data_IF_594321389682
#
_entry.id   IF_594321389682
#
_cell.length_a   1.000
_cell.length_b   1.000
_cell.length_c   1.000
_cell.angle_alpha   90.00
_cell.angle_beta   90.00
_cell.angle_gamma   90.00
#
_symmetry.space_group_name_H-M   'P 1'
#
loop_
_entity.id
_entity.type
_entity.pdbx_description
1 polymer ?
#
# COMPACT_ATOMS: atom_id res chain seq x y z
N UNK A 1 -3.71 -34.80 5.25
CA UNK A 1 -3.84 -33.84 6.77
C UNK A 1 -3.99 -32.88 5.53
N UNK A 2 -5.74 -32.87 5.44
CA UNK A 2 -5.99 -31.11 4.83
C UNK A 2 -6.20 -30.10 5.96
N UNK A 3 -5.07 -29.18 5.26
CA UNK A 3 -4.99 -28.05 5.83
C UNK A 3 -6.88 -27.20 5.58
N UNK A 4 -7.50 -27.14 7.00
CA UNK A 4 -8.37 -26.40 7.24
C UNK A 4 -8.31 -25.23 6.82
N UNK A 5 -8.22 -24.35 6.14
CA UNK A 5 -8.11 -22.82 6.46
C UNK A 5 -9.23 -22.21 7.57
N UNK A 6 -8.80 -21.11 8.02
CA UNK A 6 -9.66 -21.05 9.36
C UNK A 6 -10.75 -20.33 8.88
N UNK A 7 -12.37 -20.08 9.05
CA UNK A 7 -13.22 -19.56 8.73
C UNK A 7 -13.15 -18.02 8.96
N UNK A 8 -13.86 -17.19 8.08
CA UNK A 8 -13.60 -16.28 7.74
C UNK A 8 -14.17 -15.50 8.87
N UNK A 9 -13.28 -14.58 9.77
CA UNK A 9 -13.89 -13.61 11.11
C UNK A 9 -14.88 -13.12 10.52
N UNK A 10 -15.67 -12.56 11.47
CA UNK A 10 -17.17 -12.28 11.20
C UNK A 10 -16.54 -10.59 10.75
N UNK A 11 -17.44 -9.84 9.84
CA UNK A 11 -17.07 -8.29 9.52
C UNK A 11 -17.04 -7.39 10.82
N UNK A 12 -16.63 -6.37 11.16
CA UNK A 12 -16.65 -5.63 12.09
C UNK A 12 -17.85 -4.92 12.19
N UNK A 13 -18.91 -5.00 13.91
CA UNK A 13 -19.79 -4.89 14.15
C UNK A 13 -20.36 -3.78 13.78
N UNK A 14 -20.27 -2.63 13.67
CA UNK A 14 -20.40 -1.24 13.42
C UNK A 14 -19.32 -0.31 11.93
N UNK A 15 -19.72 -0.03 11.59
CA UNK A 15 -19.21 0.91 10.49
C UNK A 15 -19.98 2.13 10.70
N UNK A 16 -19.00 3.16 11.24
CA UNK A 16 -19.14 4.17 11.62
C UNK A 16 -19.00 5.40 10.34
N UNK A 17 -20.20 6.35 9.60
CA UNK A 17 -19.93 7.39 8.57
C UNK A 17 -19.69 8.66 9.41
N UNK A 18 -18.68 9.08 8.89
CA UNK A 18 -18.56 10.92 9.40
C UNK A 18 -18.59 11.60 8.23
N UNK A 19 -19.16 13.13 7.69
CA UNK A 19 -18.09 13.72 6.92
C UNK A 19 -16.82 14.23 6.66
N UNK A 20 -15.89 14.41 5.73
CA UNK A 20 -15.04 15.47 5.53
C UNK A 20 -14.53 16.28 4.65
N UNK A 21 -15.07 17.08 5.22
CA UNK A 21 -15.63 18.10 4.06
C UNK A 21 -16.61 18.22 3.49
N UNK A 22 -17.10 19.16 2.70
CA UNK A 22 -18.68 18.89 1.87
C UNK A 22 -18.59 17.75 0.84
N UNK A 23 -17.36 16.95 0.15
CA UNK A 23 -17.53 16.40 -0.76
C UNK A 23 -17.12 14.93 -0.21
N UNK A 24 -16.95 14.44 0.92
CA UNK A 24 -16.92 12.90 1.26
C UNK A 24 -17.33 12.51 2.49
N UNK A 25 -17.67 11.59 2.24
CA UNK A 25 -17.93 10.67 3.64
C UNK A 25 -16.54 9.94 3.89
N UNK A 26 -16.73 9.32 5.42
CA UNK A 26 -15.29 8.21 5.44
C UNK A 26 -16.25 7.08 6.25
N UNK A 27 -15.96 6.29 5.71
CA UNK A 27 -16.12 5.15 6.49
C UNK A 27 -15.59 4.36 7.50
N UNK A 28 -15.58 4.41 8.67
CA UNK A 28 -14.52 3.90 9.98
C UNK A 28 -15.01 2.37 10.61
N UNK A 29 -14.03 1.17 9.43
CA UNK A 29 -14.60 0.24 9.88
C UNK A 29 -13.73 -0.51 11.49
N UNK A 30 -13.24 0.19 12.05
CA UNK A 30 -12.43 0.02 13.54
C UNK A 30 -11.75 1.16 14.10
N UNK A 31 -10.82 0.62 14.95
CA UNK A 31 -9.55 1.91 15.41
C UNK A 31 -8.47 0.82 15.72
N UNK A 32 -8.58 -0.51 14.94
CA UNK A 32 -7.14 -1.52 15.48
C UNK A 32 -7.38 -1.77 13.80
N UNK A 33 -5.65 -1.95 12.97
CA UNK A 33 -5.07 -2.54 12.03
C UNK A 33 -5.36 -4.00 11.88
N UNK A 34 -6.34 -4.34 11.58
CA UNK A 34 -6.69 -5.97 11.55
C UNK A 34 -7.04 -6.71 10.40
N UNK A 35 -6.33 -7.95 9.59
CA UNK A 35 -6.90 -8.38 8.54
C UNK A 35 -8.27 -8.49 8.43
N UNK A 36 -9.12 -8.04 9.39
CA UNK A 36 -10.63 -8.32 9.31
C UNK A 36 -10.88 -6.78 8.44
N UNK A 37 -10.55 -5.90 9.81
CA UNK A 37 -10.78 -4.25 9.24
C UNK A 37 -10.44 -4.21 7.18
N UNK A 38 -9.18 -4.76 6.93
CA UNK A 38 -8.39 -4.58 5.88
C UNK A 38 -9.57 -5.23 4.95
N UNK A 39 -10.09 -6.55 5.03
CA UNK A 39 -10.54 -7.47 4.09
C UNK A 39 -11.86 -6.21 3.98
N UNK A 40 -12.67 -5.98 5.04
CA UNK A 40 -14.53 -5.31 4.73
C UNK A 40 -14.36 -4.11 4.29
N UNK A 41 -13.05 -3.04 4.22
CA UNK A 41 -12.22 -1.81 2.96
C UNK A 41 -12.15 -2.48 2.26
N UNK A 42 -11.35 -3.65 1.59
CA UNK A 42 -11.38 -4.03 0.44
C UNK A 42 -13.04 -4.41 -0.30
N UNK A 43 -14.11 -5.37 0.40
CA UNK A 43 -14.93 -5.23 -0.14
C UNK A 43 -15.75 -5.05 -0.57
N UNK A 44 -15.70 -3.14 0.27
CA UNK A 44 -16.67 -2.28 0.17
C UNK A 44 -15.98 -1.60 -0.70
N UNK A 45 -14.55 -0.98 -0.94
CA UNK A 45 -14.15 -0.59 -2.15
C UNK A 45 -14.30 -1.43 -3.25
N UNK A 46 -14.35 -2.63 -3.28
CA UNK A 46 -14.42 -3.49 -4.72
C UNK A 46 -15.68 -2.93 -5.29
N UNK A 47 -17.04 -3.49 -4.30
CA UNK A 47 -19.10 -3.09 -4.31
C UNK A 47 -18.84 -2.30 -4.84
N UNK A 48 -18.50 -0.91 -4.40
CA UNK A 48 -18.57 0.55 -4.84
C UNK A 48 -17.84 0.71 -6.11
N UNK A 49 -16.91 -0.06 -6.52
CA UNK A 49 -16.20 -0.05 -8.04
C UNK A 49 -17.01 -0.58 -9.01
N UNK A 50 -17.79 -1.92 -8.65
CA UNK A 50 -18.65 -2.63 -9.60
C UNK A 50 -19.64 -1.60 -9.81
N UNK A 51 -20.47 -1.09 -8.45
CA UNK A 51 -21.57 -0.74 -8.68
C UNK A 51 -21.75 1.04 -7.98
N UNK A 52 -20.97 1.55 -8.81
CA UNK A 52 -21.06 2.68 -8.80
C UNK A 52 -22.22 3.71 -8.76
N UNK A 53 -22.76 4.85 -7.82
CA UNK A 53 -23.72 5.60 -6.98
C UNK A 53 -23.63 7.02 -8.06
N UNK A 54 -24.76 7.23 -8.41
CA UNK A 54 -25.00 8.65 -9.34
C UNK A 54 -24.33 9.66 -7.89
N UNK A 55 -23.06 9.97 -9.19
CA UNK A 55 -22.31 11.43 -8.10
C UNK A 55 -20.61 10.49 -7.41
N UNK A 56 -20.58 9.17 -7.37
CA UNK A 56 -19.44 8.91 -7.00
C UNK A 56 -17.74 9.40 -7.38
N UNK A 57 -17.23 9.37 -6.97
CA UNK A 57 -16.15 9.76 -7.57
C UNK A 57 -14.84 9.13 -7.27
N UNK A 58 -14.63 9.02 -6.46
CA UNK A 58 -13.05 8.01 -5.88
C UNK A 58 -13.49 7.23 -4.24
N UNK A 59 -12.65 6.11 -4.24
CA UNK A 59 -12.77 5.29 -2.90
C UNK A 59 -11.12 5.32 -2.81
N UNK A 60 -10.97 6.21 -1.23
CA UNK A 60 -9.49 5.90 -0.89
C UNK A 60 -9.39 5.67 0.25
N UNK A 61 -8.89 3.82 -0.03
CA UNK A 61 -8.85 3.61 1.11
C UNK A 61 -7.48 3.49 2.13
N UNK A 62 -7.62 3.55 3.59
CA UNK A 62 -6.58 3.96 4.56
C UNK A 62 -6.47 2.69 5.26
N UNK A 63 -5.74 2.48 6.53
CA UNK A 63 -5.86 1.68 7.51
C UNK A 63 -6.58 1.28 7.92
N UNK A 64 -7.71 1.50 8.45
CA UNK A 64 -9.25 1.19 9.34
C UNK A 64 -10.42 1.96 8.78
N UNK A 65 -10.32 2.95 7.70
CA UNK A 65 -10.94 3.68 6.69
C UNK A 65 -10.95 3.70 5.43
N UNK A 66 -12.55 4.04 4.86
CA UNK A 66 -12.29 4.14 4.14
C UNK A 66 -13.10 5.51 3.38
N UNK A 67 -12.67 6.18 2.55
CA UNK A 67 -13.18 7.39 2.25
C UNK A 67 -13.61 7.76 0.70
N UNK A 68 -15.09 8.18 0.76
CA UNK A 68 -15.48 8.07 -0.46
C UNK A 68 -15.49 9.36 -1.56
N UNK A 69 -15.25 9.83 -1.84
CA UNK A 69 -15.81 11.50 -2.48
C UNK A 69 -16.35 11.25 -2.95
N UNK A 70 -17.39 12.23 -3.57
CA UNK A 70 -18.58 12.24 -4.38
C UNK A 70 -18.68 13.96 -5.03
N UNK A 71 -19.81 13.63 -5.84
CA UNK A 71 -20.20 15.19 -6.75
C UNK A 71 -21.16 15.95 -5.76
N UNK A 72 -20.25 17.31 -5.45
CA UNK A 72 -21.30 18.02 -4.62
C UNK A 72 -23.19 18.28 -5.26
N UNK A 73 -22.87 18.61 -6.57
CA UNK A 73 -24.09 19.04 -7.35
C UNK A 73 -24.97 17.92 -7.82
N UNK A 74 -24.17 16.85 -8.13
CA UNK A 74 -25.59 15.38 -8.31
C UNK A 74 -25.84 14.90 -7.15
N UNK A 75 -25.53 15.24 -5.57
CA UNK A 75 -26.46 14.35 -4.22
C UNK A 75 -26.95 15.42 -3.98
N UNK A 76 -26.42 17.46 -4.67
CA UNK A 76 -27.72 18.04 -3.95
C UNK A 76 -28.79 18.30 -4.31
N UNK A 77 -29.04 17.70 -5.40
CA UNK A 77 -30.49 17.42 -6.52
C UNK A 77 -31.42 18.28 -6.01
N UNK A 78 -31.69 17.73 -4.90
CA UNK A 78 -32.76 17.67 -4.42
C UNK A 78 -33.12 18.53 -3.52
N UNK A 79 -31.94 19.54 -3.26
CA UNK A 79 -32.21 20.05 -1.76
C UNK A 79 -31.78 19.62 -0.57
N UNK A 80 -31.74 18.09 -0.85
CA UNK A 80 -30.95 17.70 0.54
C UNK A 80 -29.57 18.04 0.68
N UNK A 81 -28.73 18.07 2.05
CA UNK A 81 -27.09 17.99 2.30
C UNK A 81 -26.46 16.77 1.27
N UNK A 82 -25.53 17.00 0.83
CA UNK A 82 -24.96 16.02 -0.21
C UNK A 82 -24.06 14.68 1.12
N UNK A 83 -24.04 15.46 2.74
CA UNK A 83 -23.71 14.30 3.19
C UNK A 83 -24.65 13.23 3.76
N UNK A 84 -25.99 13.90 3.99
CA UNK A 84 -27.00 12.88 4.59
C UNK A 84 -27.43 11.93 2.96
N UNK A 85 -27.39 12.79 2.32
CA UNK A 85 -27.61 11.84 1.00
C UNK A 85 -26.59 10.43 0.54
N UNK A 86 -25.17 10.82 0.78
CA UNK A 86 -24.24 9.55 0.41
C UNK A 86 -24.62 9.10 1.86
N UNK A 87 -24.63 9.02 2.74
CA UNK A 87 -24.90 8.79 3.85
C UNK A 87 -26.10 8.05 4.34
N UNK A 88 -26.67 7.79 3.85
CA UNK A 88 -27.96 7.17 3.09
C UNK A 88 -27.83 6.10 2.44
N UNK A 89 -27.72 6.49 1.26
CA UNK A 89 -26.57 5.50 0.32
C UNK A 89 -25.91 4.80 0.78
N UNK A 90 -24.71 4.57 1.01
CA UNK A 90 -23.65 3.79 1.66
C UNK A 90 -24.40 3.11 2.80
N UNK A 91 -24.96 3.28 3.49
CA UNK A 91 -25.90 2.40 4.39
C UNK A 91 -26.26 1.89 4.09
N UNK A 92 -27.38 1.68 2.74
CA UNK A 92 -28.10 0.86 2.35
C UNK A 92 -27.40 -0.12 0.98
N UNK A 93 -25.97 0.20 1.05
CA UNK A 93 -25.27 -0.47 0.42
C UNK A 93 -23.93 -1.26 1.06
N UNK A 94 -23.96 -0.97 2.17
CA UNK A 94 -23.21 -1.67 3.31
C UNK A 94 -23.19 -2.84 3.62
N UNK A 95 -24.66 -3.23 3.79
CA UNK A 95 -24.81 -4.66 3.91
C UNK A 95 -24.56 -6.03 2.81
N UNK A 96 -24.70 -5.51 1.66
CA UNK A 96 -24.50 -6.57 0.61
C UNK A 96 -22.91 -5.94 -0.54
N UNK A 97 -22.21 -4.63 -0.11
CA UNK A 97 -21.07 -4.61 0.00
C UNK A 97 -20.24 -5.53 1.44
N UNK A 98 -20.21 -5.27 2.18
CA UNK A 98 -19.28 -6.10 3.36
C UNK A 98 -19.74 -7.70 3.02
N UNK A 99 -20.70 -8.29 2.41
CA UNK A 99 -21.12 -9.83 2.06
C UNK A 99 -20.34 -10.05 0.78
N UNK A 100 -19.53 -9.29 0.31
CA UNK A 100 -18.69 -9.22 -1.34
C UNK A 100 -17.83 -9.74 -1.06
N UNK A 101 -17.97 -11.05 -1.81
CA UNK A 101 -16.77 -12.13 -1.54
C UNK A 101 -15.69 -11.31 -2.10
N UNK A 102 -14.17 -10.49 -1.38
CA UNK A 102 -13.01 -10.31 -2.07
C UNK A 102 -12.31 -11.35 -2.55
N UNK A 103 -11.74 -11.69 -3.57
CA UNK A 103 -11.12 -12.61 -3.85
C UNK A 103 -9.37 -12.82 -3.12
N UNK A 104 -9.64 -14.42 -2.60
CA UNK A 104 -8.46 -14.70 -1.57
C UNK A 104 -7.50 -14.12 -1.69
N UNK A 105 -6.69 -13.34 -0.32
CA UNK A 105 -5.47 -12.98 -0.33
C UNK A 105 -4.61 -13.49 -1.67
N UNK A 106 -4.45 -11.95 -1.77
CA UNK A 106 -3.37 -11.37 -3.05
C UNK A 106 -2.46 -12.12 -3.06
N UNK A 107 -1.74 -13.16 -4.33
CA UNK A 107 -0.50 -13.75 -4.25
C UNK A 107 0.77 -13.06 -3.65
N UNK A 108 1.65 -13.36 -2.70
CA UNK A 108 2.63 -12.34 -2.71
C UNK A 108 3.41 -11.71 -3.92
N UNK A 109 3.57 -10.72 -4.14
CA UNK A 109 3.99 -9.96 -4.84
C UNK A 109 5.87 -10.10 -4.54
N UNK A 110 6.32 -10.62 -5.71
CA UNK A 110 7.37 -10.81 -5.74
C UNK A 110 8.34 -9.63 -6.31
N UNK A 111 9.58 -8.20 -5.55
CA UNK A 111 9.99 -7.80 -6.55
C UNK A 111 11.24 -7.83 -6.10
N UNK A 112 11.90 -7.90 -7.45
CA UNK A 112 13.18 -8.53 -7.52
C UNK A 112 14.22 -7.44 -7.10
N UNK A 113 15.24 -7.32 -6.22
CA UNK A 113 15.86 -6.31 -6.02
C UNK A 113 17.71 -6.81 -6.17
N UNK A 114 18.21 -5.78 -6.70
CA UNK A 114 19.68 -5.63 -6.98
C UNK A 114 20.07 -4.98 -5.23
N UNK A 115 20.82 -5.65 -4.35
CA UNK A 115 21.36 -4.72 -3.04
C UNK A 115 22.63 -4.24 -3.55
N UNK A 116 22.77 -2.90 -2.44
CA UNK A 116 24.37 -3.00 -2.61
C UNK A 116 25.19 -2.18 -3.74
N UNK A 117 25.97 -1.54 -3.50
CA UNK A 117 26.77 -0.67 -4.61
C UNK A 117 26.22 0.47 -5.42
N UNK A 118 26.59 0.36 -6.58
CA UNK A 118 25.80 1.73 -6.91
C UNK A 118 23.66 1.83 -7.02
N UNK A 119 23.15 0.62 -6.48
CA UNK A 119 21.83 0.15 -6.43
C UNK A 119 21.28 0.05 -5.27
N UNK A 120 21.95 0.40 -3.85
CA UNK A 120 21.92 0.31 -2.33
C UNK A 120 23.19 1.04 -1.66
N UNK A 121 23.69 2.27 -2.22
CA UNK A 121 24.75 3.19 -1.44
C UNK A 121 24.84 3.34 -0.51
N UNK A 122 24.02 3.14 0.82
CA UNK A 122 24.22 3.76 1.95
C UNK A 122 23.92 1.71 2.77
N UNK A 123 23.89 1.22 1.91
CA UNK A 123 23.63 -0.40 2.50
C UNK A 123 24.83 -0.74 3.62
N UNK A 124 26.27 -0.20 3.00
CA UNK A 124 26.88 -0.79 3.86
C UNK A 124 27.09 0.15 5.60
N UNK A 125 26.44 1.46 5.02
CA UNK A 125 26.46 2.47 6.13
C UNK A 125 25.45 2.27 7.31
N UNK A 126 24.38 1.20 6.85
CA UNK A 126 23.21 0.64 7.47
C UNK A 126 24.00 -0.66 8.49
N UNK A 127 24.87 -1.11 7.55
CA UNK A 127 25.10 -2.52 8.09
C UNK A 127 25.99 -2.24 9.25
N UNK A 128 26.73 -1.34 9.28
CA UNK A 128 27.43 -0.72 10.20
C UNK A 128 26.99 -0.01 11.29
N UNK A 129 25.65 0.86 11.32
CA UNK A 129 24.86 1.23 12.13
C UNK A 129 24.47 -0.17 12.83
N UNK A 130 23.59 -0.96 12.46
CA UNK A 130 22.96 -2.40 13.12
C UNK A 130 24.36 -3.02 13.67
N UNK A 131 25.15 -2.84 13.28
CA UNK A 131 26.13 -3.92 13.72
C UNK A 131 25.80 -5.33 12.89
N UNK A 132 25.93 -5.49 11.79
CA UNK A 132 25.62 -6.54 11.12
C UNK A 132 26.05 -6.54 9.64
N UNK A 133 26.63 -7.61 9.04
CA UNK A 133 27.34 -6.94 7.42
C UNK A 133 26.09 -7.17 6.75
N UNK A 134 27.00 -6.46 5.49
CA UNK A 134 25.57 -6.27 4.72
C UNK A 134 24.70 -7.18 3.84
N UNK A 135 25.51 -8.47 3.95
CA UNK A 135 24.86 -9.88 3.40
C UNK A 135 23.87 -10.13 5.01
N UNK A 136 23.77 -10.12 6.03
CA UNK A 136 22.96 -10.47 7.08
C UNK A 136 22.14 -8.85 7.06
N UNK A 137 22.05 -7.89 6.91
CA UNK A 137 20.97 -6.76 6.18
C UNK A 137 19.93 -7.29 5.27
N UNK A 138 20.77 -7.97 3.82
CA UNK A 138 20.10 -8.14 2.79
C UNK A 138 19.35 -9.74 3.29
N UNK A 139 19.86 -10.37 3.75
CA UNK A 139 18.97 -11.43 4.56
C UNK A 139 17.92 -11.05 5.44
N UNK A 140 17.40 -10.58 6.01
CA UNK A 140 17.18 -9.73 7.05
C UNK A 140 15.75 -9.03 6.29
N UNK A 141 16.22 -7.96 5.58
CA UNK A 141 15.47 -7.67 4.95
C UNK A 141 14.15 -8.38 3.74
N UNK A 142 14.80 -9.78 3.23
CA UNK A 142 14.46 -10.25 1.79
C UNK A 142 13.77 -11.53 2.54
N UNK A 143 13.49 -11.69 4.05
CA UNK A 143 13.63 -12.91 4.66
C UNK A 143 11.76 -12.92 4.87
N UNK A 144 10.70 -11.49 4.95
CA UNK A 144 9.45 -11.37 5.45
C UNK A 144 8.59 -10.96 4.31
N UNK A 145 7.21 -11.55 4.40
CA UNK A 145 6.25 -10.99 3.57
C UNK A 145 5.51 -10.15 4.00
N UNK A 146 6.18 -8.67 3.79
CA UNK A 146 5.85 -7.44 3.96
C UNK A 146 4.47 -7.35 3.82
N UNK A 147 3.57 -6.03 4.47
CA UNK A 147 2.11 -5.88 3.96
C UNK A 147 1.99 -4.63 3.67
N UNK A 148 1.54 -4.53 2.60
CA UNK A 148 1.18 -3.15 2.07
C UNK A 148 0.27 -2.20 2.95
N UNK A 149 0.74 -1.57 3.54
CA UNK A 149 -0.22 -0.89 4.95
C UNK A 149 -1.04 0.25 3.68
N UNK A 150 -0.70 1.10 3.11
CA UNK A 150 -1.12 1.72 2.00
C UNK A 150 0.09 2.74 0.74
N UNK A 151 -0.43 3.17 -0.27
CA UNK A 151 0.12 3.76 -0.81
C UNK A 151 -0.10 4.95 -1.24
N UNK A 152 0.99 5.99 -1.12
CA UNK A 152 1.14 7.57 -0.94
C UNK A 152 2.23 7.97 -0.50
N UNK A 153 2.44 9.52 -0.46
CA UNK A 153 3.59 10.02 -0.71
C UNK A 153 4.27 10.45 -2.34
N UNK A 154 3.83 9.17 -3.44
CA UNK A 154 3.97 9.63 -4.36
C UNK A 154 3.08 8.61 -5.05
N UNK A 155 2.29 8.76 -6.01
CA UNK A 155 1.80 7.52 -6.93
C UNK A 155 1.98 6.42 -6.78
N UNK A 156 2.07 5.10 -6.54
CA UNK A 156 2.58 4.13 -6.09
C UNK A 156 3.31 3.45 -5.42
N UNK A 157 4.03 4.53 -4.17
CA UNK A 157 4.78 4.51 -3.46
C UNK A 157 4.02 3.51 -2.13
N UNK A 158 4.87 2.16 -1.62
CA UNK A 158 3.51 1.49 -0.76
C UNK A 158 4.60 1.95 0.54
N UNK A 159 4.43 1.61 1.60
CA UNK A 159 4.26 2.09 2.59
C UNK A 159 4.21 0.26 3.45
N UNK A 160 5.46 -0.06 4.17
CA UNK A 160 5.73 -1.32 4.24
C UNK A 160 5.48 -1.61 5.64
N UNK A 161 4.67 -2.48 6.02
CA UNK A 161 4.64 -2.95 7.59
C UNK A 161 5.43 -4.40 8.07
N UNK A 162 6.04 -4.68 8.67
CA UNK A 162 6.84 -5.61 9.08
C UNK A 162 8.18 -6.03 9.33
N UNK A 163 9.06 -4.94 8.87
CA UNK A 163 10.53 -4.54 9.03
C UNK A 163 10.87 -5.36 10.48
N UNK A 164 11.76 -5.80 10.14
CA UNK A 164 12.86 -6.07 11.11
C UNK A 164 13.22 -5.24 12.19
N UNK A 165 12.73 -5.16 13.49
CA UNK A 165 13.47 -4.43 14.39
C UNK A 165 14.57 -3.95 14.15
N UNK A 166 16.04 -5.42 13.95
CA UNK A 166 17.11 -4.50 14.38
C UNK A 166 17.97 -4.12 12.77
N UNK A 167 16.84 -4.09 11.38
CA UNK A 167 17.72 -3.07 10.76
C UNK A 167 16.80 -1.65 10.64
N UNK A 168 16.15 -1.29 11.44
CA UNK A 168 15.48 0.07 11.87
C UNK A 168 16.83 0.93 12.25
N UNK A 169 16.52 1.93 11.34
CA UNK A 169 18.26 2.77 10.67
C UNK A 169 17.73 4.50 10.44
N UNK A 170 17.69 5.33 11.54
CA UNK A 170 17.37 6.97 11.22
C UNK A 170 17.83 7.21 9.67
N UNK A 171 16.75 8.28 9.76
CA UNK A 171 17.09 9.04 8.07
C UNK A 171 18.46 9.52 8.23
N UNK A 172 18.45 9.84 6.86
CA UNK A 172 19.81 10.52 6.43
C UNK A 172 19.54 12.06 7.46
N UNK A 173 20.70 13.29 7.39
CA UNK A 173 20.23 14.04 8.38
C UNK A 173 19.99 15.05 7.18
N UNK A 174 20.92 14.82 5.88
CA UNK A 174 20.27 15.90 4.39
C UNK A 174 20.00 14.52 3.77
N UNK A 175 18.50 15.03 3.48
CA UNK A 175 17.80 14.36 2.39
C UNK A 175 18.76 14.43 0.73
N UNK A 176 18.66 13.41 -0.07
CA UNK A 176 18.86 13.61 -1.87
C UNK A 176 18.13 14.00 -2.14
N UNK A 177 18.59 15.38 -2.74
CA UNK A 177 17.80 16.28 -3.90
C UNK A 177 16.83 15.06 -5.31
N UNK A 178 17.91 13.58 -5.38
CA UNK A 178 16.55 13.11 -6.41
C UNK A 178 17.54 11.34 -6.04
N UNK A 179 16.28 10.98 -5.38
CA UNK A 179 15.99 9.30 -5.65
C UNK A 179 15.65 8.66 -6.81
N UNK A 180 16.79 7.69 -7.55
CA UNK A 180 16.01 7.03 -8.32
C UNK A 180 14.84 6.33 -8.18
N UNK A 181 14.18 6.13 -9.27
CA UNK A 181 13.02 5.28 -9.29
C UNK A 181 13.05 3.16 -9.10
N UNK A 182 12.63 2.96 -8.05
CA UNK A 182 12.66 1.36 -8.19
C UNK A 182 14.18 1.47 -6.60
N UNK A 183 14.17 2.53 -6.35
CA UNK A 183 15.40 2.45 -4.88
C UNK A 183 14.32 1.91 -3.93
N UNK A 184 15.01 1.09 -2.90
CA UNK A 184 14.65 -0.07 -1.76
C UNK A 184 15.25 1.32 -0.88
N UNK A 185 14.76 1.77 0.02
CA UNK A 185 15.11 2.09 1.48
C UNK A 185 14.41 2.11 2.95
N UNK A 186 15.00 2.20 3.87
CA UNK A 186 14.61 2.15 5.45
C UNK A 186 14.42 3.35 6.16
N UNK A 187 14.21 3.74 6.99
CA UNK A 187 13.61 4.62 7.47
C UNK A 187 12.82 4.57 8.84
N UNK A 188 13.74 4.57 10.02
CA UNK A 188 13.40 4.08 11.03
C UNK A 188 12.76 2.18 11.29
N UNK A 189 11.88 2.35 11.32
CA UNK A 189 11.22 0.89 11.62
C UNK A 189 10.70 0.70 10.39
N UNK A 190 10.73 1.60 9.24
CA UNK A 190 9.78 1.47 7.86
C UNK A 190 10.57 0.84 6.55
N UNK A 191 10.22 0.21 5.82
CA UNK A 191 10.67 0.12 4.52
C UNK A 191 10.04 0.60 3.23
N UNK A 192 10.51 0.57 2.21
CA UNK A 192 9.40 1.37 1.28
C UNK A 192 10.21 1.13 -0.24
N UNK A 193 9.88 1.61 -1.10
CA UNK A 193 9.70 1.29 -2.74
C UNK A 193 9.93 2.81 -2.89
N UNK A 194 10.54 3.57 -3.82
CA UNK A 194 10.41 5.12 -4.63
C UNK A 194 9.89 4.82 -5.82
N UNK A 195 8.55 4.90 -6.02
CA UNK A 195 7.86 4.45 -7.00
C UNK A 195 8.42 5.40 -8.53
N UNK A 196 8.62 6.61 -8.02
CA UNK A 196 9.24 7.55 -8.97
C UNK A 196 10.18 8.36 -8.14
N UNK A 197 10.68 9.41 -9.62
CA UNK A 197 11.97 9.87 -9.34
C UNK A 197 12.26 11.08 -8.21
N UNK A 198 12.34 11.05 -6.59
CA UNK A 198 12.19 12.57 -5.74
C UNK A 198 12.85 12.39 -4.81
N UNK A 199 12.76 13.66 -4.30
CA UNK A 199 13.74 13.84 -2.86
C UNK A 199 13.27 12.84 -2.07
N UNK A 200 14.59 12.74 -0.99
CA UNK A 200 14.15 11.61 -0.01
C UNK A 200 15.72 11.33 0.72
N UNK A 201 15.38 11.05 1.93
CA UNK A 201 16.14 10.85 3.16
C UNK A 201 16.46 9.51 3.73
N UNK A 202 15.45 8.60 2.99
CA UNK A 202 15.70 7.20 3.86
C UNK A 202 17.19 6.53 3.44
N UNK A 203 17.87 5.46 3.88
CA UNK A 203 19.00 4.92 3.40
C UNK A 203 18.78 3.71 2.77
N UNK A 204 18.99 4.11 1.41
CA UNK A 204 19.14 3.37 0.34
C UNK A 204 19.82 2.09 -0.15
N UNK A 205 19.58 1.07 0.18
CA UNK A 205 19.87 -0.71 0.40
C UNK A 205 20.18 -1.00 -0.69
N UNK A 206 19.26 -0.82 -2.28
CA UNK A 206 18.85 -1.71 -3.24
C UNK A 206 17.88 -0.72 -4.04
N UNK A 207 17.90 -1.46 -5.21
CA UNK A 207 16.69 -0.96 -6.27
C UNK A 207 16.29 -2.12 -7.31
N UNK A 208 15.09 -1.71 -7.27
CA UNK A 208 14.20 -2.91 -8.43
C UNK A 208 14.43 -2.34 -9.46
N UNK A 209 14.43 -3.13 -10.91
CA UNK A 209 13.92 -3.14 -12.41
C UNK A 209 12.48 -2.73 -12.62
N UNK A 210 12.16 -3.39 -11.30
CA UNK A 210 10.18 -3.12 -11.56
C UNK A 210 9.55 -1.50 -11.65
N UNK A 211 8.56 -1.43 -12.71
CA UNK A 211 8.02 -0.53 -12.85
C UNK A 211 6.62 -0.77 -11.71
N UNK A 212 7.15 0.50 -10.10
CA UNK A 212 5.52 0.86 -9.78
C UNK A 212 4.66 1.45 -9.54
N UNK A 213 4.71 2.35 -10.67
CA UNK A 213 3.55 2.73 -11.19
C UNK A 213 3.60 3.41 -12.78
N UNK A 214 2.49 2.99 -13.24
CA UNK A 214 2.17 3.94 -14.51
C UNK A 214 0.54 3.95 -14.97
N UNK A 215 0.54 5.66 -15.44
CA UNK A 215 -0.79 5.99 -15.17
C UNK A 215 -1.53 5.46 -16.48
N UNK A 216 -0.97 4.78 -17.14
CA UNK A 216 -1.74 3.87 -18.44
C UNK A 216 -1.99 2.68 -18.24
N UNK A 217 -1.97 2.36 -17.25
CA UNK A 217 -2.56 1.03 -16.56
C UNK A 217 -3.88 0.62 -16.57
N UNK A 218 -4.57 -0.25 -16.49
CA UNK A 218 -5.98 0.05 -15.92
C UNK A 218 -5.72 -0.57 -14.31
N UNK A 219 -4.97 -0.81 -13.76
CA UNK A 219 -4.78 -0.30 -12.46
C UNK A 219 -2.99 0.28 -12.21
N UNK A 220 -3.18 1.62 -12.00
CA UNK A 220 -2.18 2.68 -12.05
C UNK A 220 -1.01 1.98 -10.99
N UNK A 221 -1.21 1.36 -10.23
CA UNK A 221 -0.18 1.08 -9.22
C UNK A 221 0.10 -0.35 -9.37
N UNK A 222 1.48 -0.84 -9.29
CA UNK A 222 1.83 -2.29 -9.47
C UNK A 222 1.17 -3.28 -7.81
N UNK A 223 1.08 -1.97 -6.77
CA UNK A 223 0.76 -2.88 -5.41
C UNK A 223 -0.30 -1.60 -5.20
N UNK A 224 -1.15 -2.38 -4.62
CA UNK A 224 -2.41 -2.03 -3.67
C UNK A 224 -2.50 -2.11 -2.06
N UNK A 225 -3.07 -1.67 -1.58
CA UNK A 225 -3.16 -1.90 -0.10
C UNK A 225 -4.17 -2.73 0.16
N UNK A 226 -3.10 -3.60 0.95
CA UNK A 226 -3.47 -5.12 1.73
C UNK A 226 -3.39 -5.90 0.81
N UNK A 227 -2.29 -6.07 0.03
CA UNK A 227 -1.22 -6.98 -0.73
C UNK A 227 -0.25 -6.99 0.02
N UNK A 228 0.23 -8.47 -0.09
CA UNK A 228 1.62 -8.80 0.54
C UNK A 228 2.94 -8.72 -0.77
N UNK A 229 4.20 -8.26 -0.32
CA UNK A 229 4.87 -8.59 -1.08
C UNK A 229 6.22 -9.31 -0.13
N UNK A 230 7.05 -9.70 -0.98
CA UNK A 230 8.45 -10.39 -0.86
C UNK A 230 9.48 -9.50 -1.79
N UNK A 231 10.57 -9.06 -1.19
CA UNK A 231 11.79 -8.85 -1.93
C UNK A 231 12.99 -10.25 -2.19
N UNK A 232 13.14 -10.11 -3.25
CA UNK A 232 13.81 -11.41 -3.92
C UNK A 232 14.92 -10.63 -4.68
N UNK A 233 16.09 -10.95 -3.57
CA UNK A 233 17.92 -10.99 -4.30
C UNK A 233 18.03 -10.81 -5.36
N UNK A 234 18.78 -10.47 -6.40
CA UNK A 234 19.42 -10.39 -7.82
C UNK A 234 20.13 -9.71 -7.78
N UNK A 235 21.26 -10.48 -8.86
CA UNK A 235 22.37 -9.95 -9.02
C UNK A 235 22.11 -8.52 -10.27
N UNK A 236 23.34 -7.83 -10.58
CA UNK A 236 23.42 -7.08 -11.25
C UNK A 236 22.93 -7.36 -12.90
N UNK A 237 23.46 -8.70 -13.52
CA UNK A 237 23.08 -9.27 -14.51
C UNK A 237 21.31 -9.27 -14.45
N UNK A 238 21.21 -10.01 -13.20
CA UNK A 238 19.50 -10.17 -12.82
C UNK A 238 18.80 -9.00 -13.21
N UNK A 239 19.24 -7.44 -12.68
CA UNK A 239 18.41 -6.33 -12.75
C UNK A 239 18.53 -5.83 -14.40
N UNK A 240 19.74 -6.04 -15.08
CA UNK A 240 19.57 -5.34 -16.31
C UNK A 240 18.64 -6.06 -17.17
N UNK A 241 18.83 -7.59 -17.13
CA UNK A 241 17.69 -8.34 -18.28
C UNK A 241 16.49 -7.64 -17.71
N UNK A 242 15.86 -7.95 -16.37
CA UNK A 242 14.58 -7.49 -16.21
C UNK A 242 14.17 -6.27 -16.75
N UNK A 243 14.85 -5.39 -16.18
CA UNK A 243 14.84 -3.91 -16.89
C UNK A 243 14.85 -3.60 -18.50
N UNK A 244 15.09 -4.93 -19.18
CA UNK A 244 15.23 -4.35 -20.33
C UNK A 244 13.39 -5.15 -21.37
N UNK A 245 13.09 -6.30 -20.32
CA UNK A 245 11.76 -6.59 -20.43
C UNK A 245 10.42 -5.59 -20.15
N UNK A 246 11.06 -4.56 -19.54
CA UNK A 246 9.96 -3.46 -18.87
C UNK A 246 9.20 -2.10 -19.66
N UNK A 247 10.55 -2.11 -20.56
CA UNK A 247 10.24 -0.98 -21.34
C UNK A 247 9.99 -1.58 -23.26
#
# INVERSE_FOLDING_TARGET
MTSLSPPPLPPPADVRLFPLGDAAVVLEFGTVISPATHRAIQAVGAYLAQHPFAGLRECVPAFTTLTVYYDLWLLSKNGQPPYETAEKILQELLPAALATEVAAVAAVVEIPVCYGGAFGPDLDAVAAHVRLTPAEVIARHSAPDYLVHMIGFAPGFPYLGGLNERLATPRRAQPRALVPAGSVGIAGAQTGIYSLPTPGGWQLIGRTPRRLFNPEWAQPSLLQAGQRLRFVPIDEAGFYRLQQHEH
#
